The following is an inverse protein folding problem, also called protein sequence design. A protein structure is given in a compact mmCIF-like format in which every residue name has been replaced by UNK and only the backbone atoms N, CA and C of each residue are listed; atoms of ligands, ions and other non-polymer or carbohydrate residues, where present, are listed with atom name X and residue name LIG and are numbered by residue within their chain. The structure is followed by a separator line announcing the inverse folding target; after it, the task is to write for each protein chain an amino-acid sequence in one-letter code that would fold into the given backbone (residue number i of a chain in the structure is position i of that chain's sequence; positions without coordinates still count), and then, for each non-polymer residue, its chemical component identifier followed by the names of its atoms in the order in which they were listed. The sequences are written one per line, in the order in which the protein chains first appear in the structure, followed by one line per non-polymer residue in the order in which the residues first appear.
data_IF_590586501196
#
_entry.id   IF_590586501196
#
_cell.length_a   1.000
_cell.length_b   1.000
_cell.length_c   1.000
_cell.angle_alpha   90.00
_cell.angle_beta   90.00
_cell.angle_gamma   90.00
#
_symmetry.space_group_name_H-M   'P 1'
#
loop_
_entity.id
_entity.type
_entity.pdbx_description
1 polymer ?
#
# COMPACT_ATOMS: atom_id res chain seq x y z
N UNK A 1 39.48 -11.19 -2.63
CA UNK A 1 38.65 -11.17 -1.48
C UNK A 1 38.89 -9.77 -0.95
N UNK A 2 37.81 -9.04 -1.36
CA UNK A 2 37.64 -7.80 -1.02
C UNK A 2 37.08 -7.69 0.70
N UNK A 3 37.41 -6.80 1.53
CA UNK A 3 36.76 -7.48 3.05
C UNK A 3 35.41 -6.72 3.36
N UNK A 4 34.75 -7.75 3.50
CA UNK A 4 33.26 -8.03 4.20
C UNK A 4 33.07 -6.64 4.76
N UNK A 5 32.26 -5.80 4.12
CA UNK A 5 31.80 -4.29 4.51
C UNK A 5 30.86 -4.72 6.20
N UNK A 6 31.21 -4.75 6.82
CA UNK A 6 30.04 -5.06 7.76
C UNK A 6 29.17 -3.99 8.15
N UNK A 7 27.85 -4.16 8.08
CA UNK A 7 26.90 -3.49 8.17
C UNK A 7 26.27 -3.64 9.63
N UNK A 8 26.45 -2.21 10.19
CA UNK A 8 26.20 -1.73 11.85
C UNK A 8 24.81 -1.55 11.18
N UNK A 9 23.70 -1.92 11.97
CA UNK A 9 22.56 -1.86 12.79
C UNK A 9 22.55 -0.40 12.80
N UNK A 10 21.53 0.31 12.25
CA UNK A 10 21.41 2.08 12.48
C UNK A 10 21.33 2.29 14.04
N UNK A 11 21.33 3.38 14.73
CA UNK A 11 21.27 3.25 15.88
C UNK A 11 19.67 3.37 16.31
N UNK A 12 19.10 3.98 17.45
CA UNK A 12 17.37 3.68 17.19
C UNK A 12 17.24 5.59 17.19
N UNK A 13 17.12 5.48 15.91
CA UNK A 13 16.30 7.16 15.84
C UNK A 13 15.47 6.28 15.12
N UNK A 14 13.60 6.57 15.26
CA UNK A 14 12.78 5.38 15.47
C UNK A 14 12.20 5.53 13.59
N UNK A 15 12.92 6.21 12.63
CA UNK A 15 12.82 6.33 11.25
C UNK A 15 12.53 4.73 10.99
N UNK A 16 11.30 4.81 9.60
CA UNK A 16 11.22 3.48 9.13
C UNK A 16 10.53 4.02 7.86
N UNK A 17 9.68 2.73 7.17
CA UNK A 17 9.18 2.95 6.45
C UNK A 17 7.39 3.61 6.65
N UNK A 18 7.45 3.82 7.89
CA UNK A 18 6.28 4.15 8.11
C UNK A 18 6.25 5.66 8.82
N UNK A 19 7.10 6.13 8.80
CA UNK A 19 8.13 7.79 9.25
C UNK A 19 8.84 7.56 10.71
N UNK A 20 8.64 8.92 10.78
CA UNK A 20 9.39 8.81 12.11
C UNK A 20 8.24 8.96 13.73
N UNK A 21 7.09 8.64 13.53
CA UNK A 21 5.96 9.42 14.12
C UNK A 21 6.11 10.20 15.09
N UNK A 22 6.66 11.53 14.87
CA UNK A 22 6.47 12.67 15.91
C UNK A 22 5.62 13.52 15.29
N UNK A 23 4.57 13.40 14.54
CA UNK A 23 3.61 13.54 14.37
C UNK A 23 3.67 15.16 13.06
N UNK A 24 4.21 15.39 12.13
CA UNK A 24 4.76 15.98 11.20
C UNK A 24 4.79 14.92 10.19
N UNK A 25 4.27 15.47 8.76
CA UNK A 25 4.15 14.01 8.03
C UNK A 25 5.17 14.72 7.12
N UNK A 26 5.66 15.99 7.00
CA UNK A 26 6.33 16.45 5.92
C UNK A 26 7.71 15.52 6.27
N UNK A 27 8.05 14.83 7.34
CA UNK A 27 9.32 14.40 7.11
C UNK A 27 9.53 12.79 7.24
N UNK A 28 7.74 12.18 7.26
CA UNK A 28 8.19 10.92 6.59
C UNK A 28 8.27 10.42 5.87
N UNK A 29 9.31 10.62 4.55
CA UNK A 29 9.67 9.93 3.56
C UNK A 29 11.14 10.52 3.77
N UNK A 30 11.49 10.34 5.29
CA UNK A 30 12.61 10.40 5.72
C UNK A 30 13.41 8.48 5.09
N UNK A 31 14.74 8.74 4.41
CA UNK A 31 15.43 7.75 3.84
C UNK A 31 15.95 7.54 5.12
N UNK A 32 17.40 5.92 5.25
CA UNK A 32 17.92 5.19 5.96
C UNK A 32 19.06 6.71 5.95
N UNK A 33 19.44 7.33 4.65
CA UNK A 33 20.59 8.12 5.09
C UNK A 33 20.29 9.71 5.20
N UNK A 34 19.07 9.78 6.17
CA UNK A 34 18.38 11.37 6.37
C UNK A 34 17.72 12.29 5.05
N UNK A 35 18.02 11.52 4.11
CA UNK A 35 17.28 12.76 3.40
C UNK A 35 15.88 12.40 3.24
N UNK A 36 15.14 12.83 2.25
CA UNK A 36 13.62 13.15 1.86
C UNK A 36 13.47 12.50 0.48
N UNK A 37 12.67 11.26 0.29
CA UNK A 37 12.44 10.82 -0.74
C UNK A 37 11.59 11.63 -1.59
N UNK A 38 11.29 11.51 -2.95
CA UNK A 38 10.81 12.51 -3.55
C UNK A 38 9.24 11.69 -4.05
N UNK A 39 9.56 10.59 -4.08
CA UNK A 39 8.02 9.64 -4.18
C UNK A 39 8.52 8.15 -2.65
N UNK A 40 6.95 7.55 -2.74
CA UNK A 40 6.61 6.52 -2.54
C UNK A 40 7.41 5.36 -2.38
N UNK A 41 7.70 5.24 -3.87
CA UNK A 41 8.46 4.39 -4.85
C UNK A 41 9.65 4.61 -3.98
N UNK A 42 10.61 5.73 -4.38
CA UNK A 42 12.02 6.04 -3.96
C UNK A 42 11.83 5.69 -2.67
N UNK A 43 11.30 5.90 -1.39
CA UNK A 43 11.06 5.53 0.45
C UNK A 43 10.92 4.58 -0.41
N UNK A 44 10.13 3.38 -0.93
CA UNK A 44 10.52 2.27 -0.37
C UNK A 44 11.82 1.39 -1.22
N UNK A 45 12.00 2.04 -1.95
CA UNK A 45 13.34 1.43 -3.00
C UNK A 45 14.51 1.86 -2.00
N UNK A 46 14.44 2.85 -0.94
CA UNK A 46 15.67 3.04 -0.47
C UNK A 46 15.77 2.33 1.23
N UNK A 47 14.81 1.90 1.70
CA UNK A 47 14.44 1.01 2.44
C UNK A 47 14.91 -0.34 2.49
N UNK A 48 14.60 -0.48 1.16
CA UNK A 48 15.11 -2.40 0.64
C UNK A 48 16.20 -2.65 0.96
N UNK A 49 16.33 -3.68 1.37
CA UNK A 49 17.26 -4.85 2.06
C UNK A 49 17.31 -5.75 0.85
N UNK A 50 18.01 -5.95 0.62
CA UNK A 50 19.50 -7.51 -0.48
C UNK A 50 18.94 -8.54 -0.02
N UNK A 51 17.92 -9.19 -0.53
CA UNK A 51 18.01 -10.59 -0.14
C UNK A 51 18.90 -11.71 -1.35
N UNK A 52 19.24 -12.76 -1.24
CA UNK A 52 19.45 -13.36 -2.26
C UNK A 52 18.13 -13.68 -2.90
N UNK A 53 16.88 -13.58 -3.12
CA UNK A 53 15.61 -13.49 -3.82
C UNK A 53 15.15 -13.58 -4.90
N UNK A 54 15.72 -13.75 -5.70
CA UNK A 54 15.41 -13.55 -7.04
C UNK A 54 14.07 -13.93 -7.62
N UNK A 55 13.25 -13.72 -7.04
CA UNK A 55 11.45 -13.91 -6.75
C UNK A 55 10.93 -11.99 -6.66
N UNK A 56 11.18 -11.64 -5.65
CA UNK A 56 10.75 -10.30 -5.38
C UNK A 56 11.82 -9.52 -5.91
N UNK A 57 10.84 -8.62 -6.44
CA UNK A 57 11.38 -7.73 -7.37
C UNK A 57 10.91 -5.73 -7.01
N UNK A 58 11.22 -5.46 -6.98
CA UNK A 58 11.41 -3.53 -5.86
C UNK A 58 10.41 -2.58 -6.99
N UNK A 59 10.08 -3.45 -8.33
CA UNK A 59 9.69 -2.46 -9.55
C UNK A 59 8.41 -3.54 -10.48
N UNK A 60 8.23 -2.75 -10.98
CA UNK A 60 7.14 -3.71 -12.41
C UNK A 60 7.85 -3.99 -13.24
N UNK A 61 8.67 -4.56 -13.55
CA UNK A 61 9.11 -4.69 -15.14
C UNK A 61 8.46 -4.27 -16.28
N UNK A 62 8.55 -3.30 -17.08
CA UNK A 62 7.69 -2.76 -17.74
C UNK A 62 6.17 -1.82 -17.75
N UNK A 63 6.27 -1.18 -16.35
CA UNK A 63 5.32 -0.62 -15.85
C UNK A 63 3.94 -1.51 -15.25
N UNK A 64 3.55 -0.94 -13.91
CA UNK A 64 2.45 -1.43 -12.95
C UNK A 64 1.40 -1.08 -14.06
N UNK A 65 0.61 -2.94 -14.27
CA UNK A 65 -0.34 -3.20 -14.98
C UNK A 65 -1.60 -2.13 -14.55
N UNK A 66 -2.22 -1.55 -15.14
CA UNK A 66 -3.19 -0.08 -15.05
C UNK A 66 -4.90 -0.95 -14.76
N UNK A 67 -5.41 -0.80 -13.71
CA UNK A 67 -6.61 -1.24 -14.11
C UNK A 67 -7.39 -0.32 -15.44
N UNK A 68 -8.02 -1.41 -15.81
CA UNK A 68 -8.75 -0.71 -16.81
C UNK A 68 -10.14 -0.21 -16.54
N UNK A 69 -10.44 0.79 -16.74
CA UNK A 69 -11.53 1.69 -16.29
C UNK A 69 -12.46 1.08 -16.14
N UNK A 70 -13.05 -0.13 -17.30
CA UNK A 70 -14.32 -1.18 -17.47
C UNK A 70 -14.25 -2.05 -15.90
N UNK A 71 -13.38 -2.60 -16.02
CA UNK A 71 -13.04 -3.36 -14.78
C UNK A 71 -12.91 -2.92 -13.36
N UNK A 72 -12.63 -1.85 -13.12
CA UNK A 72 -12.72 -0.77 -12.38
C UNK A 72 -14.17 -0.42 -11.44
N UNK A 73 -14.78 -0.04 -12.98
CA UNK A 73 -16.11 0.24 -12.92
C UNK A 73 -17.40 -0.99 -12.24
N UNK A 74 -16.92 -2.67 -13.39
CA UNK A 74 -17.04 -3.56 -12.45
C UNK A 74 -17.29 -4.11 -10.84
N UNK A 75 -16.13 -3.82 -10.18
CA UNK A 75 -15.77 -3.76 -8.84
C UNK A 75 -16.28 -2.32 -7.86
N UNK A 76 -16.82 -1.72 -8.43
CA UNK A 76 -17.44 -0.56 -8.16
C UNK A 76 -18.85 -1.17 -7.33
N UNK A 77 -19.15 -2.07 -7.93
CA UNK A 77 -20.80 -2.51 -7.80
C UNK A 77 -21.15 -3.27 -6.98
N UNK A 78 -21.98 -2.99 -5.90
CA UNK A 78 -22.39 -3.97 -5.09
C UNK A 78 -22.33 -4.96 -4.58
N UNK A 79 -21.99 -6.05 -5.76
CA UNK A 79 -21.57 -7.15 -5.69
C UNK A 79 -20.14 -7.67 -5.55
N UNK A 80 -19.39 -6.14 -5.37
CA UNK A 80 -17.70 -6.38 -4.62
C UNK A 80 -17.66 -5.45 -3.81
N UNK A 81 -16.89 -4.20 -4.27
CA UNK A 81 -16.37 -3.21 -3.27
C UNK A 81 -17.59 -2.32 -3.03
N UNK A 82 -18.27 -2.19 -4.15
CA UNK A 82 -19.99 -0.88 -3.67
C UNK A 82 -20.47 -1.61 -2.52
N UNK A 83 -20.48 -2.29 -1.76
CA UNK A 83 -21.49 -2.58 -0.74
C UNK A 83 -20.26 -1.78 0.23
N UNK A 84 -19.05 -1.39 0.68
CA UNK A 84 -18.72 -0.89 1.33
C UNK A 84 -19.19 0.49 1.22
N UNK A 85 -19.64 1.23 0.64
CA UNK A 85 -20.30 2.95 0.36
C UNK A 85 -21.83 2.43 -0.06
N UNK A 86 -22.54 1.76 0.63
CA UNK A 86 -23.83 1.04 0.50
C UNK A 86 -24.59 2.19 1.70
N UNK A 87 -25.45 3.23 2.07
CA UNK A 87 -25.74 4.06 2.86
C UNK A 87 -26.74 3.47 3.31
N UNK A 88 -28.09 2.79 2.26
CA UNK A 88 -29.47 2.42 3.00
C UNK A 88 -29.20 1.04 3.58
N UNK A 89 -28.98 -0.15 4.65
CA UNK A 89 -29.20 -1.34 4.74
C UNK A 89 -27.83 -2.08 4.52
N UNK A 90 -26.91 -0.76 4.51
CA UNK A 90 -25.32 -1.70 3.87
C UNK A 90 -24.83 -1.90 5.51
N UNK A 91 -23.83 -3.06 4.98
CA UNK A 91 -23.27 -3.24 6.57
C UNK A 91 -22.51 -2.41 7.08
N UNK A 92 -21.86 -1.48 6.72
CA UNK A 92 -21.03 -0.34 6.82
C UNK A 92 -21.49 0.76 7.14
N UNK A 93 -23.09 0.67 6.90
CA UNK A 93 -23.66 2.06 6.99
C UNK A 93 -23.76 2.88 8.39
N UNK A 94 -23.34 2.31 9.39
CA UNK A 94 -22.96 2.85 10.58
C UNK A 94 -21.38 3.29 10.87
N UNK A 95 -20.23 2.91 10.03
CA UNK A 95 -19.51 3.89 9.98
C UNK A 95 -18.79 4.77 9.50
N UNK A 96 -19.96 4.93 8.12
CA UNK A 96 -19.58 6.27 7.09
C UNK A 96 -19.49 7.81 8.37
N UNK A 97 -20.05 8.06 9.42
CA UNK A 97 -19.95 9.06 9.69
C UNK A 97 -18.71 9.09 10.22
N UNK A 98 -18.18 8.12 10.97
CA UNK A 98 -16.80 7.79 11.66
C UNK A 98 -15.21 8.15 10.70
N UNK A 99 -15.58 7.16 9.80
CA UNK A 99 -15.00 6.42 8.73
C UNK A 99 -15.52 7.10 7.19
N UNK A 100 -14.15 8.10 6.63
CA UNK A 100 -14.70 8.10 4.81
C UNK A 100 -14.32 6.72 4.43
N UNK A 101 -15.79 6.02 3.76
CA UNK A 101 -15.49 4.66 3.19
C UNK A 101 -15.21 4.34 1.85
N UNK A 102 -14.55 5.67 1.29
CA UNK A 102 -14.17 6.15 -0.28
C UNK A 102 -12.74 5.61 -0.11
N UNK A 103 -11.83 5.98 0.35
CA UNK A 103 -10.19 5.00 0.85
C UNK A 103 -10.54 3.62 0.82
N UNK A 104 -11.49 2.90 1.34
CA UNK A 104 -11.55 1.61 1.70
C UNK A 104 -12.48 1.18 0.06
N UNK A 105 -12.92 1.77 -0.81
CA UNK A 105 -14.05 1.35 -1.93
C UNK A 105 -12.48 1.43 -3.10
N UNK A 106 -11.83 2.52 -3.06
CA UNK A 106 -10.50 2.29 -3.84
C UNK A 106 -9.47 1.90 -3.69
N UNK A 107 -9.34 1.58 -2.31
CA UNK A 107 -8.36 0.14 -2.10
C UNK A 107 -9.02 -1.02 -2.37
N UNK A 108 -10.20 -1.62 -1.97
CA UNK A 108 -10.61 -2.89 -2.66
C UNK A 108 -10.75 -2.40 -3.96
N UNK A 109 -11.19 -1.95 -4.79
CA UNK A 109 -10.73 -2.30 -6.43
C UNK A 109 -9.35 -2.24 -6.34
N UNK A 110 -8.49 -1.62 -6.16
CA UNK A 110 -7.12 -1.59 -6.53
C UNK A 110 -6.90 -3.19 -6.60
N UNK A 111 -7.44 -3.84 -5.10
CA UNK A 111 -6.67 -5.03 -4.68
C UNK A 111 -7.66 -6.01 -5.50
N UNK A 112 -8.69 -5.99 -5.99
CA UNK A 112 -9.77 -6.76 -7.19
C UNK A 112 -8.57 -6.28 -8.81
N UNK A 113 -8.52 -5.36 -9.23
CA UNK A 113 -7.56 -5.06 -9.98
C UNK A 113 -6.32 -5.95 -9.98
N UNK A 114 -5.31 -6.05 -9.21
CA UNK A 114 -3.86 -7.02 -9.28
C UNK A 114 -4.39 -8.13 -8.77
N UNK A 115 -5.10 -8.57 -8.48
CA UNK A 115 -6.06 -10.45 -7.96
C UNK A 115 -6.25 -10.50 -8.67
N UNK A 116 -6.82 -9.92 -9.95
CA UNK A 116 -7.44 -10.75 -11.22
C UNK A 116 -9.17 -11.09 -10.43
N UNK A 117 -9.78 -10.37 -9.88
CA UNK A 117 -10.93 -10.61 -9.00
C UNK A 117 -10.58 -11.57 -7.86
N UNK A 118 -9.80 -12.45 -7.59
CA UNK A 118 -9.60 -13.39 -6.41
C UNK A 118 -10.52 -12.70 -5.34
N UNK A 119 -11.29 -13.78 -5.12
CA UNK A 119 -12.77 -13.74 -3.91
C UNK A 119 -12.03 -13.65 -2.70
N UNK A 120 -11.21 -13.90 -2.25
CA UNK A 120 -9.87 -13.97 -1.04
C UNK A 120 -9.61 -12.42 -0.84
N UNK A 121 -9.18 -11.92 -1.97
CA UNK A 121 -8.92 -10.39 -1.76
C UNK A 121 -10.24 -9.56 -1.49
N UNK A 122 -11.33 -9.65 -2.37
CA UNK A 122 -12.18 -9.15 -1.78
C UNK A 122 -12.63 -9.51 -0.53
N UNK A 123 -12.55 -10.46 -0.15
CA UNK A 123 -12.82 -10.61 1.81
C UNK A 123 -11.88 -9.95 2.58
N UNK A 124 -10.55 -9.87 2.29
CA UNK A 124 -9.17 -9.04 3.14
C UNK A 124 -10.09 -7.66 2.95
N UNK A 125 -10.07 -7.16 1.76
CA UNK A 125 -10.55 -6.00 1.67
C UNK A 125 -11.80 -5.41 2.36
N UNK A 126 -12.82 -6.23 2.54
CA UNK A 126 -13.80 -6.42 3.23
C UNK A 126 -14.05 -6.10 4.97
N UNK A 127 -12.68 -6.67 5.36
CA UNK A 127 -12.52 -6.84 6.78
C UNK A 127 -11.57 -5.60 7.20
N UNK A 128 -10.59 -5.50 6.34
CA UNK A 128 -9.65 -3.78 6.69
C UNK A 128 -10.75 -2.91 7.55
#
# INVERSE_FOLDING_TARGET
MGPFGSIRAAPPSSSALSGTYNGDPSDDFQTPDGDLAPSVAALGKSWAVEDEDQICWHDCIGGCRPCAASIARKYKEEASCGLITKVSDGPFSQCHTKVDPTVYLDNCVYDLCHSDGYRKALCEALKA
#
